data_IF_129358919696
#
_entry.id   IF_129358919696
#
_cell.length_a   1.000
_cell.length_b   1.000
_cell.length_c   1.000
_cell.angle_alpha   90.00
_cell.angle_beta   90.00
_cell.angle_gamma   90.00
#
_symmetry.space_group_name_H-M   'P 1'
#
loop_
_entity.id
_entity.type
_entity.pdbx_description
1 polymer ?
#
# COMPACT_ATOMS: atom_id res chain seq x y z
N UNK A 1 22.92 12.04 9.74
CA UNK A 1 21.97 10.90 10.68
C UNK A 1 22.28 9.75 9.75
N UNK A 2 22.90 8.74 9.94
CA UNK A 2 23.39 7.47 9.25
C UNK A 2 21.81 6.59 9.42
N UNK A 3 21.70 6.09 8.53
CA UNK A 3 20.26 4.86 8.37
C UNK A 3 20.79 3.80 9.12
N UNK A 4 19.91 2.88 10.15
CA UNK A 4 20.50 1.99 10.85
C UNK A 4 20.44 0.96 10.16
N UNK A 5 21.22 -0.20 10.08
CA UNK A 5 20.99 -1.59 9.63
C UNK A 5 20.12 -1.76 9.05
N UNK A 6 19.78 -2.48 7.69
CA UNK A 6 19.21 -3.75 7.56
C UNK A 6 19.73 -4.66 7.92
N UNK A 7 18.99 -5.47 8.86
CA UNK A 7 19.07 -7.14 8.84
C UNK A 7 18.15 -7.82 8.27
N UNK A 8 18.43 -7.97 6.71
CA UNK A 8 18.00 -9.20 6.31
C UNK A 8 18.34 -10.65 6.97
N UNK A 9 16.25 -11.12 7.62
CA UNK A 9 16.64 -12.69 7.86
C UNK A 9 17.43 -13.57 6.81
N UNK A 10 18.38 -14.34 7.83
CA UNK A 10 18.80 -15.83 6.91
C UNK A 10 18.06 -16.72 7.35
N UNK A 11 17.06 -16.37 7.82
CA UNK A 11 16.07 -18.03 7.61
C UNK A 11 14.66 -17.53 7.65
N UNK A 12 14.04 -17.64 6.15
CA UNK A 12 12.99 -17.93 5.60
C UNK A 12 11.69 -17.25 6.33
N UNK A 13 12.41 -16.23 7.27
CA UNK A 13 11.09 -15.79 7.69
C UNK A 13 11.53 -13.54 7.36
N UNK A 14 10.33 -13.37 7.20
CA UNK A 14 10.16 -12.01 6.55
C UNK A 14 10.49 -10.72 7.34
N UNK A 15 11.27 -10.19 7.64
CA UNK A 15 11.61 -8.98 8.47
C UNK A 15 10.44 -8.22 8.21
N UNK A 16 9.86 -7.28 8.83
CA UNK A 16 8.58 -6.37 8.69
C UNK A 16 9.64 -5.12 9.09
N UNK A 17 9.10 -3.49 8.56
CA UNK A 17 10.42 -2.51 8.31
C UNK A 17 8.75 -1.61 8.32
N UNK A 18 9.22 -0.24 9.39
CA UNK A 18 7.99 0.87 9.57
C UNK A 18 8.93 1.83 8.74
N UNK A 19 8.00 2.70 7.85
CA UNK A 19 8.55 3.64 7.99
C UNK A 19 7.72 5.40 8.65
N UNK A 20 8.83 5.73 8.87
CA UNK A 20 8.31 7.03 9.94
C UNK A 20 7.65 7.94 8.81
N UNK A 21 7.02 8.87 9.72
CA UNK A 21 6.33 10.02 9.41
C UNK A 21 5.50 10.11 7.72
N UNK A 22 5.40 8.98 7.40
CA UNK A 22 3.96 8.27 6.25
C UNK A 22 3.07 9.34 6.62
N UNK A 23 2.31 9.75 7.78
CA UNK A 23 0.85 10.41 8.02
C UNK A 23 0.89 11.21 7.11
N UNK A 24 1.41 12.06 7.01
CA UNK A 24 1.42 13.63 5.65
C UNK A 24 1.51 12.87 4.60
N UNK A 25 0.88 13.48 3.25
CA UNK A 25 1.76 12.91 1.82
C UNK A 25 2.13 11.87 1.92
N UNK A 26 1.38 10.88 2.37
CA UNK A 26 1.79 9.69 1.82
C UNK A 26 0.47 8.45 1.07
N UNK A 27 -0.22 8.10 1.45
CA UNK A 27 -1.38 8.37 1.16
C UNK A 27 -1.99 9.04 0.11
N UNK A 28 -2.15 10.25 0.60
CA UNK A 28 -2.81 11.09 -0.51
C UNK A 28 -2.22 11.40 -2.16
N UNK A 29 -0.95 10.95 -2.19
CA UNK A 29 -0.18 11.11 -3.45
C UNK A 29 0.27 9.70 -4.07
N UNK A 30 -0.23 8.86 -3.40
CA UNK A 30 0.00 6.82 -4.12
C UNK A 30 -0.84 6.61 -5.01
N UNK A 31 0.06 5.94 -6.23
CA UNK A 31 -0.84 5.47 -7.37
C UNK A 31 -0.59 4.46 -7.52
N UNK A 32 -1.00 3.71 -8.82
CA UNK A 32 -0.67 2.35 -9.08
C UNK A 32 -0.38 2.04 -9.87
N UNK A 33 1.25 2.79 -10.29
CA UNK A 33 2.39 2.89 -10.91
C UNK A 33 2.84 1.93 -12.09
N UNK A 34 2.90 0.48 -10.88
CA UNK A 34 2.76 -0.56 -11.36
C UNK A 34 1.68 -1.76 -11.42
N UNK A 35 0.50 -1.36 -11.79
CA UNK A 35 -0.74 -2.37 -11.89
C UNK A 35 -0.47 -2.75 -9.83
N UNK A 36 0.27 -2.14 -9.28
CA UNK A 36 -0.47 -2.31 -7.94
C UNK A 36 -1.73 -1.57 -7.03
N UNK A 37 -2.21 -2.29 -6.23
CA UNK A 37 -3.44 -1.57 -5.69
C UNK A 37 -2.55 -0.64 -4.29
N UNK A 38 -3.65 0.40 -4.17
CA UNK A 38 -2.85 1.27 -3.16
C UNK A 38 -3.02 0.36 -1.69
N UNK A 39 -1.98 0.43 -1.17
CA UNK A 39 -2.54 -0.06 0.65
C UNK A 39 -3.61 0.51 1.25
N UNK A 40 -4.29 -0.32 1.79
CA UNK A 40 -5.02 -0.07 2.82
C UNK A 40 -4.68 1.04 4.10
N UNK A 41 -5.70 1.33 4.72
CA UNK A 41 -5.76 2.45 5.86
C UNK A 41 -5.74 1.93 6.70
N UNK A 42 -5.41 1.87 8.20
CA UNK A 42 -5.97 1.09 9.76
C UNK A 42 -5.83 2.68 10.55
N UNK A 43 -6.97 2.85 11.19
CA UNK A 43 -6.50 3.74 12.00
C UNK A 43 -6.55 3.48 13.51
N UNK A 44 -5.72 3.81 14.21
CA UNK A 44 -5.49 3.24 15.91
C UNK A 44 -5.60 4.29 16.87
N UNK A 45 -6.44 4.00 17.54
CA UNK A 45 -7.50 4.66 18.63
C UNK A 45 -6.57 3.88 20.12
N UNK A 46 -5.49 4.07 20.74
CA UNK A 46 -5.09 3.53 21.92
C UNK A 46 -4.81 1.92 21.46
N UNK A 47 -5.26 0.55 21.92
CA UNK A 47 -5.26 -0.59 21.89
C UNK A 47 -6.29 -1.19 20.64
N UNK A 48 -7.12 -0.20 20.07
CA UNK A 48 -8.09 -0.41 19.25
C UNK A 48 -7.41 -0.18 17.73
N UNK A 49 -7.62 -1.56 16.23
CA UNK A 49 -7.46 -1.10 15.74
C UNK A 49 -8.68 -1.10 14.79
N UNK A 50 -9.27 -0.32 13.83
CA UNK A 50 -9.89 -0.24 12.59
C UNK A 50 -9.78 0.01 11.50
N UNK A 51 -10.06 -0.67 10.30
CA UNK A 51 -9.69 -0.15 8.81
C UNK A 51 -10.57 1.13 8.45
N UNK A 52 -9.23 1.57 8.39
CA UNK A 52 -10.41 3.45 7.78
C UNK A 52 -10.63 3.24 6.14
N UNK A 53 -9.57 2.98 5.34
CA UNK A 53 -9.37 2.76 4.35
C UNK A 53 -9.23 1.27 3.74
N UNK A 54 -9.90 0.50 2.75
CA UNK A 54 -10.20 -0.33 2.05
C UNK A 54 -8.76 -0.80 1.30
N UNK A 55 -8.06 -1.88 1.15
CA UNK A 55 -7.48 -2.46 -0.47
C UNK A 55 -7.99 -2.50 -0.96
N UNK A 56 -7.42 -2.41 -2.14
CA UNK A 56 -8.08 -2.29 -3.75
C UNK A 56 -7.93 -3.62 -4.31
N UNK A 57 -9.19 -4.42 -4.70
CA UNK A 57 -9.21 -5.65 -5.88
C UNK A 57 -8.32 -5.43 -6.70
N UNK A 58 -8.42 -6.00 -7.49
CA UNK A 58 -7.75 -6.33 -8.98
C UNK A 58 -8.24 -5.54 -9.87
N UNK A 59 -9.96 -5.57 -9.61
CA UNK A 59 -10.89 -5.22 -10.39
C UNK A 59 -11.23 -3.34 -10.32
N UNK A 60 -10.74 -3.05 -9.22
CA UNK A 60 -10.42 -1.59 -8.83
C UNK A 60 -9.64 -0.99 -10.03
N UNK A 61 -8.41 -1.99 -10.64
CA UNK A 61 -7.60 -1.20 -11.28
C UNK A 61 -8.18 -0.96 -12.84
N UNK A 62 -8.85 -1.92 -13.21
CA UNK A 62 -9.39 -1.90 -13.95
C UNK A 62 -10.77 -1.46 -14.33
N UNK A 63 -11.36 -1.05 -13.48
CA UNK A 63 -12.83 -0.44 -13.22
C UNK A 63 -13.18 1.13 -14.14
N UNK A 64 -12.48 1.55 -14.25
CA UNK A 64 -12.35 2.56 -15.31
C UNK A 64 -12.05 2.39 -16.38
N UNK A 65 -11.46 1.34 -16.65
CA UNK A 65 -10.88 1.07 -18.28
C UNK A 65 -12.66 1.01 -19.19
N UNK A 66 -11.97 1.50 -20.45
CA UNK A 66 -13.02 1.53 -21.22
C UNK A 66 -12.75 0.75 -22.55
N UNK A 67 -13.12 -0.39 -22.75
CA UNK A 67 -12.92 -1.14 -23.99
C UNK A 67 -13.59 -0.57 -25.14
N UNK A 68 -13.12 0.24 -26.81
CA UNK A 68 -13.62 0.95 -27.40
C UNK A 68 -13.89 -0.18 -28.42
N UNK A 69 -14.77 0.60 -29.29
CA UNK A 69 -15.93 -1.24 -30.29
C UNK A 69 -15.10 -1.84 -30.90
N UNK A 70 -13.64 -0.83 -31.53
CA UNK A 70 -12.75 -1.51 -32.34
C UNK A 70 -12.14 -2.26 -31.79
N UNK A 71 -12.16 -2.75 -30.49
CA UNK A 71 -11.47 -4.08 -29.73
C UNK A 71 -12.24 -4.95 -29.26
N UNK A 72 -13.27 -5.40 -29.96
CA UNK A 72 -13.82 -6.28 -29.83
C UNK A 72 -13.42 -7.66 -30.06
#
# INVERSE_FOLDING_TARGET
MKPTSHLAGKDGHHSIITVFDAGANGTVISSRYTSRSRCPEVLINGTQARQMRREEASDDLTAALIRPAWQQ
#
